data_IF_807728887427
#
_entry.id   IF_807728887427
#
_cell.length_a   1.000
_cell.length_b   1.000
_cell.length_c   1.000
_cell.angle_alpha   90.00
_cell.angle_beta   90.00
_cell.angle_gamma   90.00
#
_symmetry.space_group_name_H-M   'P 1'
#
loop_
_entity.id
_entity.type
_entity.pdbx_description
1 polymer ?
#
# COMPACT_ATOMS: atom_id res chain seq x y z
N UNK A 1 27.84 -12.40 -50.32
CA UNK A 1 27.08 -11.74 -49.36
C UNK A 1 26.61 -10.39 -49.57
N UNK A 2 24.93 -10.60 -50.12
CA UNK A 2 23.78 -10.24 -49.58
C UNK A 2 23.63 -8.99 -49.22
N UNK A 3 22.19 -8.10 -49.65
CA UNK A 3 21.24 -7.87 -50.56
C UNK A 3 21.01 -7.00 -51.04
N UNK A 4 20.28 -6.46 -51.91
CA UNK A 4 19.57 -5.46 -52.60
C UNK A 4 18.19 -5.10 -52.08
N UNK A 5 17.98 -3.86 -51.44
CA UNK A 5 16.93 -3.76 -50.82
C UNK A 5 16.01 -2.93 -52.35
N UNK A 6 15.06 -3.60 -53.11
CA UNK A 6 13.40 -2.75 -53.56
C UNK A 6 12.39 -3.41 -53.16
N UNK A 7 11.93 -2.56 -52.27
CA UNK A 7 10.08 -1.68 -52.82
C UNK A 7 9.25 -2.54 -53.45
N UNK A 8 8.36 -3.06 -52.52
CA UNK A 8 6.89 -3.38 -52.31
C UNK A 8 5.82 -3.05 -51.91
N UNK A 9 4.95 -2.16 -52.78
CA UNK A 9 3.47 -1.70 -51.70
C UNK A 9 2.76 -2.09 -51.80
N UNK A 10 1.54 -1.81 -50.96
CA UNK A 10 -0.18 -1.57 -50.67
C UNK A 10 -0.53 -3.04 -51.07
N UNK A 11 -1.25 -3.45 -49.49
CA UNK A 11 -1.96 -4.57 -49.51
C UNK A 11 -3.01 -4.43 -48.54
N UNK A 12 -3.97 -3.14 -48.26
CA UNK A 12 -4.92 -3.13 -47.32
C UNK A 12 -5.78 -5.10 -46.87
N UNK A 13 -5.69 -5.69 -45.74
CA UNK A 13 -6.48 -6.57 -45.60
C UNK A 13 -6.91 -6.35 -44.24
N UNK A 14 -8.11 -5.63 -44.01
CA UNK A 14 -9.39 -5.84 -43.15
C UNK A 14 -9.34 -6.95 -42.77
N UNK A 15 -8.74 -7.81 -41.97
CA UNK A 15 -9.28 -9.25 -41.40
C UNK A 15 -10.02 -8.87 -40.03
N UNK A 16 -11.57 -8.90 -39.78
CA UNK A 16 -11.88 -8.30 -39.19
C UNK A 16 -12.39 -10.24 -38.64
N UNK A 17 -11.48 -10.38 -37.44
CA UNK A 17 -12.03 -11.62 -37.09
C UNK A 17 -13.21 -11.56 -35.40
N UNK A 18 -14.36 -11.90 -35.71
CA UNK A 18 -14.96 -11.60 -34.60
C UNK A 18 -15.10 -12.73 -34.19
N UNK A 19 -14.43 -12.59 -32.38
CA UNK A 19 -15.20 -13.44 -31.19
C UNK A 19 -15.43 -12.45 -30.39
N UNK A 20 -16.95 -12.71 -29.83
CA UNK A 20 -16.80 -12.61 -28.55
C UNK A 20 -17.92 -11.40 -28.13
N UNK A 21 -19.09 -10.81 -28.17
CA UNK A 21 -19.43 -10.04 -27.31
C UNK A 21 -19.20 -9.98 -25.89
N UNK A 22 -18.30 -9.70 -25.56
CA UNK A 22 -17.53 -9.28 -24.05
C UNK A 22 -17.61 -7.47 -24.20
N UNK A 23 -18.26 -6.44 -23.85
CA UNK A 23 -17.87 -4.80 -24.22
C UNK A 23 -16.53 -4.92 -23.39
N UNK A 24 -16.27 -3.81 -23.69
CA UNK A 24 -14.86 -3.29 -23.53
C UNK A 24 -15.22 -2.95 -22.03
N UNK A 25 -14.94 -3.51 -20.89
CA UNK A 25 -15.07 -3.17 -19.45
C UNK A 25 -14.11 -2.37 -19.68
N UNK A 26 -13.92 -1.50 -19.92
CA UNK A 26 -13.48 -0.03 -19.31
C UNK A 26 -12.62 -0.53 -17.98
N UNK A 27 -11.32 -0.88 -17.89
CA UNK A 27 -11.11 -1.60 -16.27
C UNK A 27 -11.00 -0.16 -15.65
N UNK A 28 -12.10 0.26 -14.40
CA UNK A 28 -12.06 1.21 -13.91
C UNK A 28 -11.05 1.77 -13.37
N UNK A 29 -10.30 2.81 -13.80
CA UNK A 29 -9.05 3.46 -13.58
C UNK A 29 -9.17 3.45 -11.78
N UNK A 30 -9.26 2.79 -11.17
CA UNK A 30 -9.36 3.19 -9.49
C UNK A 30 -8.05 4.57 -9.53
N UNK A 31 -8.73 5.16 -9.02
CA UNK A 31 -7.76 6.06 -8.18
C UNK A 31 -7.07 5.99 -7.28
N UNK A 32 -5.74 6.07 -6.99
CA UNK A 32 -5.06 5.84 -6.12
C UNK A 32 -5.21 6.55 -4.81
N UNK A 33 -5.55 5.36 -3.82
CA UNK A 33 -5.68 6.08 -2.30
C UNK A 33 -5.09 6.80 -2.13
N UNK A 34 -4.75 7.96 -1.60
CA UNK A 34 -3.18 8.82 -1.29
C UNK A 34 -3.97 8.99 0.27
N UNK A 35 -4.83 8.81 0.67
CA UNK A 35 -5.29 9.05 2.33
C UNK A 35 -5.51 10.47 2.28
N UNK A 36 -6.19 10.96 3.73
CA UNK A 36 -6.45 11.99 3.77
C UNK A 36 -5.93 13.47 3.62
N UNK A 37 -6.51 14.35 3.43
CA UNK A 37 -5.71 16.04 2.69
C UNK A 37 -4.82 16.36 4.01
N UNK A 38 -5.16 16.14 5.74
CA UNK A 38 -4.98 16.71 6.88
C UNK A 38 -4.14 15.33 7.42
N UNK A 39 -2.78 15.81 8.33
CA UNK A 39 -2.81 14.19 9.52
C UNK A 39 -2.00 15.30 10.32
N UNK A 40 -2.46 14.79 11.84
CA UNK A 40 -2.17 15.45 12.62
C UNK A 40 -1.02 15.49 13.26
N UNK A 41 0.17 14.19 12.66
CA UNK A 41 1.50 14.34 12.89
C UNK A 41 1.96 13.52 11.93
N UNK A 42 3.09 13.57 11.20
CA UNK A 42 3.63 12.52 10.28
C UNK A 42 5.77 12.69 10.75
N UNK A 43 5.95 11.40 10.63
CA UNK A 43 7.27 10.83 10.87
C UNK A 43 7.85 9.86 10.21
N UNK A 44 8.69 9.13 11.09
CA UNK A 44 9.91 7.77 10.20
C UNK A 44 9.39 6.15 11.62
N UNK A 45 9.57 5.36 11.10
CA UNK A 45 9.21 4.74 12.07
C UNK A 45 9.81 3.16 11.62
N UNK A 46 10.56 2.45 12.65
CA UNK A 46 11.45 1.36 11.80
C UNK A 46 10.41 0.00 11.68
N UNK A 47 10.68 -0.51 10.32
CA UNK A 47 9.97 -1.62 9.79
C UNK A 47 10.65 -2.22 9.02
N UNK A 48 10.14 -3.49 8.20
CA UNK A 48 10.83 -4.68 7.69
C UNK A 48 9.51 -5.35 6.72
N UNK A 49 10.22 -5.85 5.94
CA UNK A 49 9.35 -6.81 4.63
C UNK A 49 10.14 -8.10 4.75
N UNK A 50 8.86 -9.34 4.61
CA UNK A 50 9.13 -10.59 4.96
C UNK A 50 10.15 -10.99 6.15
N UNK A 51 10.65 -10.33 7.16
CA UNK A 51 11.76 -10.99 8.03
C UNK A 51 11.14 -9.17 8.94
N UNK A 52 11.51 -9.85 10.37
CA UNK A 52 10.89 -8.87 11.42
C UNK A 52 12.77 -8.12 11.97
N UNK A 53 13.35 -7.78 11.04
CA UNK A 53 14.34 -6.66 11.18
C UNK A 53 14.71 -5.58 11.72
N UNK A 54 13.34 -5.29 11.15
CA UNK A 54 13.29 -3.50 11.56
C UNK A 54 14.74 -2.62 11.49
N UNK A 55 15.15 -3.31 9.78
CA UNK A 55 16.42 -2.45 9.26
C UNK A 55 15.87 -0.98 8.35
N UNK A 56 14.87 -1.37 8.27
CA UNK A 56 14.23 -0.05 7.29
C UNK A 56 13.60 0.98 7.81
N UNK A 57 13.77 2.25 7.55
CA UNK A 57 12.46 3.45 7.90
C UNK A 57 11.25 3.74 6.90
N UNK A 58 9.93 3.60 7.38
CA UNK A 58 8.53 3.46 7.09
C UNK A 58 8.35 4.79 7.30
N UNK A 59 8.03 5.18 6.12
CA UNK A 59 7.15 6.66 6.45
C UNK A 59 5.85 6.40 7.25
N UNK A 60 5.16 7.27 8.01
CA UNK A 60 4.12 7.63 8.75
C UNK A 60 3.05 8.47 8.31
N UNK A 61 1.87 8.71 8.77
CA UNK A 61 1.03 9.49 8.81
C UNK A 61 -0.02 9.63 10.21
N UNK A 62 -0.60 9.97 10.65
CA UNK A 62 -1.63 9.88 11.78
C UNK A 62 -2.82 10.78 11.51
N UNK A 63 -4.27 10.35 11.53
CA UNK A 63 -5.31 10.85 12.01
C UNK A 63 -5.60 10.26 13.36
N UNK A 64 -5.85 11.22 14.37
CA UNK A 64 -6.30 10.82 15.70
C UNK A 64 -7.76 11.04 15.35
N UNK A 65 -8.61 10.72 16.17
CA UNK A 65 -10.25 10.22 16.37
C UNK A 65 -10.45 10.66 17.83
N UNK A 66 -11.31 11.29 17.78
CA UNK A 66 -12.32 11.58 19.35
C UNK A 66 -12.35 9.94 20.10
N UNK A 67 -12.27 10.42 21.13
CA UNK A 67 -12.34 8.93 22.06
C UNK A 67 -10.99 8.42 22.01
N UNK A 68 -9.87 8.56 22.05
CA UNK A 68 -8.81 8.08 21.88
C UNK A 68 -8.08 6.92 20.70
N UNK A 69 -8.89 7.05 19.99
CA UNK A 69 -8.51 6.83 18.51
C UNK A 69 -7.63 6.73 17.54
N UNK A 70 -6.88 6.13 16.45
CA UNK A 70 -6.08 6.92 15.14
C UNK A 70 -6.38 5.41 14.47
N UNK A 71 -6.36 6.37 13.00
CA UNK A 71 -5.47 6.04 11.96
C UNK A 71 -4.21 6.41 11.21
N UNK A 72 -3.69 5.11 11.27
CA UNK A 72 -2.02 5.23 10.69
C UNK A 72 -1.95 4.63 9.44
N UNK A 73 -1.54 5.79 8.78
CA UNK A 73 -1.09 5.37 7.39
C UNK A 73 0.67 5.16 7.30
N UNK A 74 0.76 3.96 7.12
CA UNK A 74 2.38 3.79 6.76
C UNK A 74 2.71 3.20 5.46
N UNK A 75 3.69 3.72 4.87
CA UNK A 75 4.41 3.21 3.64
C UNK A 75 4.89 1.47 3.11
N UNK A 76 3.91 1.21 2.19
CA UNK A 76 3.36 -0.10 2.50
C UNK A 76 4.74 -0.66 1.89
N UNK A 77 5.44 -1.49 2.30
CA UNK A 77 7.39 -1.49 1.80
C UNK A 77 7.06 -2.99 1.19
N UNK A 78 5.92 -3.92 1.54
CA UNK A 78 5.93 -5.23 0.51
C UNK A 78 4.89 -5.14 -0.90
N UNK A 79 4.74 -4.00 -1.04
CA UNK A 79 4.11 -3.32 -2.61
C UNK A 79 4.88 -2.72 -3.01
N UNK A 80 5.78 -2.59 -4.17
CA UNK A 80 6.94 -1.73 -4.60
C UNK A 80 6.77 -1.27 -5.92
N UNK A 81 5.78 -1.90 -6.91
CA UNK A 81 5.73 -1.64 -8.18
C UNK A 81 4.83 0.27 -8.24
N UNK A 82 4.04 0.53 -7.22
CA UNK A 82 2.92 1.25 -6.86
C UNK A 82 2.99 1.69 -5.63
N UNK A 83 2.82 2.92 -5.13
CA UNK A 83 2.22 3.94 -3.99
C UNK A 83 1.40 3.39 -2.96
N UNK A 84 1.51 2.39 -2.55
CA UNK A 84 0.53 1.59 -1.52
C UNK A 84 0.86 2.27 0.07
N UNK A 85 -0.10 2.20 0.93
CA UNK A 85 -0.47 2.16 1.97
C UNK A 85 -0.90 1.46 3.08
N UNK A 86 -0.23 1.03 3.80
CA UNK A 86 -0.78 -0.39 5.37
C UNK A 86 -1.40 1.09 5.98
N UNK A 87 -3.01 0.92 6.54
CA UNK A 87 -3.93 1.45 6.70
C UNK A 87 -3.87 0.81 7.97
N UNK A 88 -3.21 0.95 9.03
CA UNK A 88 -3.80 0.57 10.59
C UNK A 88 -5.16 1.24 11.18
N UNK A 89 -6.18 1.12 12.02
CA UNK A 89 -6.96 1.74 12.82
C UNK A 89 -7.00 1.32 13.75
N UNK A 90 -6.60 1.95 15.06
CA UNK A 90 -6.66 2.03 16.55
C UNK A 90 -7.66 2.23 17.42
N UNK A 91 -8.26 1.36 17.76
CA UNK A 91 -9.99 1.74 18.46
C UNK A 91 -10.07 0.75 19.27
N UNK A 92 -10.61 1.38 20.92
CA UNK A 92 -10.61 0.61 22.34
C UNK A 92 -9.49 -0.10 22.37
N UNK A 93 -7.97 0.41 22.40
CA UNK A 93 -7.22 -0.72 22.53
C UNK A 93 -6.82 -1.56 21.41
N UNK A 94 -7.17 -1.71 20.35
CA UNK A 94 -7.00 -3.08 19.79
C UNK A 94 -6.60 -2.04 17.90
N UNK A 95 -6.04 -2.73 17.35
CA UNK A 95 -5.71 -2.39 15.98
C UNK A 95 -6.23 -3.35 15.19
N UNK A 96 -6.63 -3.03 13.88
CA UNK A 96 -7.39 -3.57 12.58
C UNK A 96 -6.45 -3.06 11.61
N UNK A 97 -6.71 -3.93 10.32
CA UNK A 97 -6.66 -3.65 9.29
C UNK A 97 -7.40 -3.27 8.28
N UNK A 98 -7.25 -1.85 7.68
CA UNK A 98 -8.26 -1.21 6.51
C UNK A 98 -8.40 -2.49 5.64
N UNK A 99 -7.66 -3.06 4.98
CA UNK A 99 -7.86 -4.33 3.75
C UNK A 99 -8.74 -5.50 4.96
N UNK A 100 -8.04 -5.67 5.74
CA UNK A 100 -8.80 -6.88 6.78
C UNK A 100 -7.63 -8.02 7.11
N UNK A 101 -6.51 -7.44 6.47
CA UNK A 101 -5.16 -8.20 6.93
C UNK A 101 -5.28 -8.60 8.32
N UNK A 102 -4.71 -10.29 9.06
CA UNK A 102 -4.43 -10.46 10.30
C UNK A 102 -3.35 -9.61 10.41
N UNK A 103 -3.51 -9.53 12.10
CA UNK A 103 -2.82 -8.47 12.44
C UNK A 103 -2.37 -9.68 13.41
N UNK A 104 -0.53 -9.57 14.13
CA UNK A 104 -0.13 -10.02 15.27
C UNK A 104 0.72 -8.62 16.02
N UNK A 105 -0.04 -8.36 17.54
CA UNK A 105 0.49 -6.98 17.74
C UNK A 105 0.98 -7.41 19.04
N UNK A 106 2.13 -7.28 19.96
CA UNK A 106 2.35 -6.84 20.55
C UNK A 106 2.95 -5.41 21.21
N UNK A 107 2.24 -5.34 22.76
CA UNK A 107 3.42 -4.06 23.37
C UNK A 107 4.66 -4.02 24.09
N UNK A 108 5.42 -3.56 24.53
CA UNK A 108 6.02 -3.22 25.31
C UNK A 108 6.58 -2.35 25.58
N UNK A 109 6.27 -1.84 27.01
CA UNK A 109 6.10 -0.83 27.48
C UNK A 109 5.44 0.80 27.19
N UNK A 110 5.96 1.71 25.75
CA UNK A 110 5.55 2.40 25.33
C UNK A 110 5.51 2.35 23.53
N UNK A 111 5.72 1.09 23.20
CA UNK A 111 6.46 0.43 21.96
C UNK A 111 5.70 -0.66 21.60
N UNK A 112 5.33 -0.22 20.20
CA UNK A 112 4.13 -0.90 19.76
C UNK A 112 4.94 -2.15 18.99
N UNK A 113 5.02 -3.23 18.72
CA UNK A 113 5.58 -3.74 17.11
C UNK A 113 3.70 -4.80 16.73
N UNK A 114 3.60 -4.55 15.16
CA UNK A 114 2.87 -4.55 15.02
C UNK A 114 3.76 -5.90 13.50
N UNK A 115 2.82 -6.84 13.21
CA UNK A 115 2.85 -7.68 12.31
C UNK A 115 1.98 -8.17 11.13
N UNK A 116 1.48 -7.76 9.75
CA UNK A 116 0.38 -7.48 9.45
C UNK A 116 0.81 -9.07 7.75
N UNK A 117 -0.44 -9.66 7.94
CA UNK A 117 0.26 -10.98 7.38
C UNK A 117 1.60 -11.81 7.01
N UNK A 118 1.95 -11.86 8.53
CA UNK A 118 3.46 -12.32 8.59
C UNK A 118 4.18 -11.69 7.66
N UNK A 119 4.41 -10.80 7.05
CA UNK A 119 5.42 -10.12 5.84
C UNK A 119 5.48 -8.62 6.06
N UNK A 120 4.80 -8.08 6.83
CA UNK A 120 5.22 -6.60 7.00
C UNK A 120 5.06 -6.35 8.53
N UNK A 121 6.36 -5.72 9.05
CA UNK A 121 6.76 -5.76 10.40
C UNK A 121 6.81 -4.19 10.59
N UNK A 122 6.06 -3.30 12.01
CA UNK A 122 6.22 -2.36 12.18
C UNK A 122 6.65 -2.19 13.49
N UNK A 123 7.68 -1.28 13.85
CA UNK A 123 7.81 -0.63 15.80
C UNK A 123 7.36 0.46 15.60
N UNK A 124 6.41 1.15 16.55
CA UNK A 124 6.06 2.59 16.77
C UNK A 124 6.11 2.85 18.27
N UNK A 125 6.52 4.21 18.64
CA UNK A 125 6.00 4.75 19.99
C UNK A 125 4.19 4.74 20.15
N UNK A 126 3.96 4.63 21.35
CA UNK A 126 2.46 4.84 22.07
C UNK A 126 2.20 6.70 21.81
N UNK A 127 3.27 7.31 22.12
CA UNK A 127 2.72 9.24 21.27
C UNK A 127 2.42 8.94 19.95
N UNK A 128 2.67 8.24 19.21
CA UNK A 128 1.99 8.14 17.62
C UNK A 128 0.73 8.53 18.03
N UNK A 129 0.18 7.38 18.71
CA UNK A 129 -1.43 7.37 18.74
C UNK A 129 -2.12 8.19 20.19
N UNK A 130 -1.01 8.76 20.83
CA UNK A 130 -1.73 9.22 22.08
C UNK A 130 -1.51 11.09 21.60
N UNK A 131 -0.19 11.53 21.22
CA UNK A 131 0.14 12.95 20.89
C UNK A 131 1.39 13.45 21.72
N UNK A 132 1.91 12.61 22.94
CA UNK A 132 2.39 13.20 24.06
C UNK A 132 2.10 13.76 24.99
#
# INVERSE_FOLDING_TARGET
MNHSIRSGALGAAASCLVVSLAGCVEEPSVKPDMGPSTYDASGTMPCSAGAPTFDQACGWRVVRKPGGGAEIWISNIAVRDRPAYRVLTFSQGEFSARDGAPLRVTKDADQWTVTANDQEHYRFADALITGG
#
